data_IF_613179387770
#
_entry.id   IF_613179387770
#
_cell.length_a   1.000
_cell.length_b   1.000
_cell.length_c   1.000
_cell.angle_alpha   90.00
_cell.angle_beta   90.00
_cell.angle_gamma   90.00
#
_symmetry.space_group_name_H-M   'P 1'
#
loop_
_entity.id
_entity.type
_entity.pdbx_description
1 polymer ?
#
# COMPACT_ATOMS: atom_id res chain seq x y z
N UNK A 1 -4.06 -5.07 -25.05
CA UNK A 1 -3.60 -4.98 -23.78
C UNK A 1 -2.65 -3.53 -24.07
N UNK A 2 -3.14 -2.73 -23.08
CA UNK A 2 -2.88 -1.62 -22.83
C UNK A 2 -1.78 -1.41 -21.70
N UNK A 3 -0.55 -1.13 -22.01
CA UNK A 3 0.32 -1.09 -21.20
C UNK A 3 0.46 -0.18 -19.98
N UNK A 4 -0.07 -0.18 -18.44
CA UNK A 4 -0.25 0.59 -17.89
C UNK A 4 1.43 0.62 -17.07
N UNK A 5 2.28 0.83 -17.97
CA UNK A 5 3.62 0.95 -16.82
C UNK A 5 3.30 2.71 -16.82
N UNK A 6 4.10 2.99 -15.59
CA UNK A 6 4.29 4.83 -15.37
C UNK A 6 5.52 4.56 -16.27
N UNK A 7 5.08 6.06 -17.17
CA UNK A 7 6.27 7.47 -17.81
C UNK A 7 7.58 7.60 -17.17
N UNK A 8 7.20 7.21 -16.04
CA UNK A 8 8.74 8.25 -15.01
C UNK A 8 9.40 6.78 -14.59
N UNK A 9 10.76 7.31 -14.70
CA UNK A 9 12.07 6.22 -15.09
C UNK A 9 12.85 6.94 -13.52
N UNK A 10 12.73 7.41 -12.97
CA UNK A 10 13.30 7.90 -11.70
C UNK A 10 13.09 7.34 -10.45
N UNK A 11 14.05 7.17 -9.55
CA UNK A 11 13.97 6.31 -8.27
C UNK A 11 13.73 7.21 -7.63
N UNK A 12 12.29 6.90 -6.63
CA UNK A 12 11.37 7.39 -5.68
C UNK A 12 12.08 7.53 -4.20
N UNK A 13 12.14 8.55 -4.11
CA UNK A 13 13.20 8.31 -2.37
C UNK A 13 12.40 8.65 -1.46
N UNK A 14 11.97 8.49 -0.30
CA UNK A 14 11.60 8.35 1.07
C UNK A 14 10.33 9.32 0.79
N UNK A 15 10.57 10.91 0.95
CA UNK A 15 10.17 12.10 1.37
C UNK A 15 8.72 12.08 -0.34
N UNK A 16 9.45 11.69 -1.65
CA UNK A 16 8.63 11.67 -2.55
C UNK A 16 7.56 10.99 -2.12
N UNK A 17 7.81 9.71 -2.15
CA UNK A 17 6.85 8.32 -1.26
C UNK A 17 5.89 9.23 -0.75
N UNK A 18 5.99 9.84 0.52
CA UNK A 18 5.30 10.63 1.79
C UNK A 18 4.46 11.33 1.04
N UNK A 19 4.86 11.84 0.30
CA UNK A 19 4.12 13.36 -0.69
C UNK A 19 3.22 12.49 -1.59
N UNK A 20 3.47 11.38 -2.23
CA UNK A 20 2.44 11.13 -3.16
C UNK A 20 1.21 9.89 -2.32
N UNK A 21 1.49 9.97 -0.83
CA UNK A 21 0.56 9.15 0.00
C UNK A 21 -0.14 10.35 0.56
N UNK A 22 0.29 11.29 0.83
CA UNK A 22 -0.50 12.11 2.35
C UNK A 22 -2.27 12.21 1.71
N UNK A 23 -2.39 11.99 3.09
CA UNK A 23 -4.38 12.83 2.89
C UNK A 23 -4.42 13.51 3.35
N UNK A 24 -5.46 13.72 2.91
CA UNK A 24 -6.54 15.23 2.35
C UNK A 24 -6.17 16.03 4.04
N UNK A 25 -5.67 16.85 4.36
CA UNK A 25 -5.89 17.51 5.42
C UNK A 25 -7.24 17.80 6.22
N UNK A 26 -8.49 18.34 4.81
CA UNK A 26 -9.59 19.10 5.60
C UNK A 26 -10.95 18.35 5.50
N UNK A 27 -10.47 16.84 5.50
CA UNK A 27 -11.76 16.04 5.70
C UNK A 27 -11.49 14.61 6.16
N UNK A 28 -12.37 14.15 6.49
CA UNK A 28 -12.16 12.42 7.01
C UNK A 28 -11.68 12.05 6.02
N UNK A 29 -10.59 10.93 5.99
CA UNK A 29 -10.16 9.76 4.73
C UNK A 29 -10.13 8.78 5.16
N UNK A 30 -10.77 7.49 4.86
CA UNK A 30 -10.53 6.26 4.95
C UNK A 30 -9.76 5.54 3.81
N UNK A 31 -8.47 5.38 4.13
CA UNK A 31 -7.87 4.53 3.30
C UNK A 31 -7.39 3.01 3.11
N UNK A 32 -6.95 2.26 2.58
CA UNK A 32 -7.66 0.83 2.41
C UNK A 32 -6.35 0.55 1.41
N UNK A 33 -5.46 -0.38 1.81
CA UNK A 33 -4.20 -0.98 1.57
C UNK A 33 -3.76 -2.47 1.95
N UNK A 34 -3.91 -2.76 0.46
CA UNK A 34 -3.90 -4.67 0.50
C UNK A 34 -2.98 -4.51 -0.81
N UNK A 35 -2.45 -5.92 -0.81
CA UNK A 35 -1.38 -6.73 -1.93
C UNK A 35 -2.86 -7.90 -2.28
N UNK A 36 -2.40 -8.04 -3.43
CA UNK A 36 -3.22 -9.09 -4.12
C UNK A 36 -2.33 -10.07 -5.35
N UNK A 37 -2.16 -11.00 -5.78
CA UNK A 37 -1.51 -11.65 -6.84
C UNK A 37 -2.43 -11.15 -8.57
N UNK A 38 -1.57 -11.22 -9.50
CA UNK A 38 -2.56 -10.47 -10.67
C UNK A 38 -4.11 -11.26 -11.07
N UNK A 39 -4.38 -12.72 -10.49
CA UNK A 39 -5.27 -13.47 -10.82
C UNK A 39 -6.55 -12.71 -9.19
N UNK A 40 -6.07 -12.30 -8.32
CA UNK A 40 -6.76 -11.89 -7.28
C UNK A 40 -6.54 -12.55 -5.84
N UNK A 41 -5.84 -12.95 -5.99
CA UNK A 41 -5.54 -13.97 -4.36
C UNK A 41 -5.11 -13.11 -3.97
N UNK A 42 -5.40 -13.55 -2.01
CA UNK A 42 -5.26 -12.25 -0.97
C UNK A 42 -4.36 -12.77 -0.35
N UNK A 43 -3.37 -14.22 -0.48
CA UNK A 43 -2.58 -14.71 0.56
C UNK A 43 -2.21 -16.40 -0.05
N UNK A 44 -1.14 -16.50 0.16
CA UNK A 44 -0.36 -17.85 0.37
C UNK A 44 0.00 -18.20 1.85
N UNK A 45 -0.41 -19.48 1.90
CA UNK A 45 -0.48 -20.35 3.22
C UNK A 45 -0.85 -19.84 4.24
N UNK A 46 -2.35 -19.01 3.80
CA UNK A 46 -3.32 -18.25 4.87
C UNK A 46 -2.40 -17.16 5.43
N UNK A 47 -1.80 -16.40 4.65
CA UNK A 47 -0.85 -14.82 4.89
C UNK A 47 -0.56 -14.35 3.66
N UNK A 48 -0.94 -13.02 3.70
CA UNK A 48 -0.16 -11.98 2.37
C UNK A 48 1.19 -12.16 2.16
N UNK A 49 1.80 -12.20 3.22
CA UNK A 49 3.43 -11.72 3.65
C UNK A 49 3.81 -12.97 2.28
N UNK A 50 3.73 -13.54 1.57
CA UNK A 50 3.92 -14.41 0.52
C UNK A 50 4.03 -13.42 -1.32
N UNK A 51 2.94 -12.75 -1.00
CA UNK A 51 2.61 -11.68 -2.20
C UNK A 51 3.15 -10.80 -2.17
N UNK A 52 4.09 -9.98 -0.93
CA UNK A 52 4.72 -8.78 -0.96
C UNK A 52 6.10 -8.63 -1.20
N UNK A 53 6.70 -7.71 -1.70
CA UNK A 53 8.01 -7.45 -1.76
C UNK A 53 8.41 -6.08 -1.10
N UNK A 54 9.82 -6.08 -1.56
CA UNK A 54 10.69 -5.13 -0.66
C UNK A 54 10.09 -3.62 -1.04
N UNK A 55 9.40 -3.26 -2.19
CA UNK A 55 8.72 -2.05 -2.48
C UNK A 55 7.51 -1.87 -1.81
N UNK A 56 6.91 -2.67 -1.97
CA UNK A 56 5.31 -2.97 -1.08
C UNK A 56 5.44 -2.60 0.17
N UNK A 57 6.67 -3.47 0.54
CA UNK A 57 6.58 -3.13 2.49
C UNK A 57 6.96 -1.56 3.01
N UNK A 58 7.26 -0.83 1.84
CA UNK A 58 7.85 0.47 1.98
C UNK A 58 6.35 1.39 2.11
N UNK A 59 5.51 0.89 1.28
CA UNK A 59 4.19 1.59 0.77
C UNK A 59 3.05 1.37 2.40
N UNK A 60 3.43 -0.03 2.61
CA UNK A 60 2.55 -0.61 3.84
C UNK A 60 2.88 0.01 4.82
N UNK A 61 4.17 0.18 5.25
CA UNK A 61 4.63 1.22 6.52
C UNK A 61 4.36 2.51 6.51
N UNK A 62 4.26 3.00 5.44
CA UNK A 62 3.97 4.41 5.40
C UNK A 62 2.35 4.46 5.69
N UNK A 63 1.46 3.68 5.34
CA UNK A 63 0.24 3.47 5.62
C UNK A 63 -0.06 3.93 7.18
N UNK A 64 0.50 2.76 7.79
CA UNK A 64 0.48 2.90 8.94
C UNK A 64 1.21 4.13 9.99
N UNK A 65 1.69 4.79 9.19
CA UNK A 65 3.13 5.92 9.81
C UNK A 65 2.19 7.11 9.66
N UNK A 66 1.58 7.41 8.11
CA UNK A 66 0.93 8.72 7.94
C UNK A 66 -0.76 8.43 8.68
N UNK A 67 -1.52 7.55 8.95
CA UNK A 67 -2.72 7.65 9.45
C UNK A 67 -2.68 7.81 10.84
N UNK A 68 -3.82 8.45 11.49
CA UNK A 68 -4.27 8.82 12.68
C UNK A 68 -4.83 7.60 13.42
N UNK A 69 -5.36 6.55 12.73
CA UNK A 69 -5.67 5.45 13.18
C UNK A 69 -5.78 4.65 12.12
N UNK A 70 -5.11 3.10 12.72
CA UNK A 70 -5.59 1.71 11.98
C UNK A 70 -6.67 1.12 12.80
N UNK A 71 -7.11 0.72 11.41
CA UNK A 71 -8.06 -0.43 11.70
C UNK A 71 -7.96 -1.72 11.36
N UNK A 72 -8.55 -2.72 12.31
CA UNK A 72 -8.24 -3.87 11.63
C UNK A 72 -8.97 -4.77 11.95
N UNK A 73 -9.08 -6.00 10.98
CA UNK A 73 -10.57 -7.07 10.95
C UNK A 73 -9.97 -7.83 12.16
N UNK A 74 -11.02 -8.27 13.12
CA UNK A 74 -10.35 -9.47 14.40
C UNK A 74 -9.95 -10.13 14.15
N UNK A 75 -10.43 -10.61 12.82
CA UNK A 75 -9.92 -12.21 12.03
C UNK A 75 -8.72 -12.27 11.27
N UNK A 76 -7.83 -11.01 11.65
CA UNK A 76 -6.91 -10.81 10.64
C UNK A 76 -5.59 -10.01 11.80
N UNK A 77 -6.10 -9.79 13.04
CA UNK A 77 -5.14 -9.19 13.82
C UNK A 77 -4.58 -9.96 14.89
#
# INVERSE_FOLDING_TARGET
MRYIWPRHSHEVDEQELERLYQYPADRRWLAVNFVASADGAVEIDGRSAGLSNPADRRVYRLGSDLADVVLLGAGTA
#
